data_IF_421958379140
#
_entry.id   IF_421958379140
#
_cell.length_a   1.000
_cell.length_b   1.000
_cell.length_c   1.000
_cell.angle_alpha   90.00
_cell.angle_beta   90.00
_cell.angle_gamma   90.00
#
_symmetry.space_group_name_H-M   'P 1'
#
loop_
_entity.id
_entity.type
_entity.pdbx_description
1 polymer ?
#
# COMPACT_ATOMS: atom_id res chain seq x y z
N UNK A 1 -32.86 -6.68 13.88
CA UNK A 1 -32.31 -5.56 13.38
C UNK A 1 -30.65 -5.48 14.36
N UNK A 2 -29.50 -5.60 13.86
CA UNK A 2 -28.55 -5.46 14.89
C UNK A 2 -27.56 -5.06 14.10
N UNK A 3 -27.15 -3.66 15.11
CA UNK A 3 -25.62 -2.53 14.63
C UNK A 3 -24.38 -3.52 14.69
N UNK A 4 -23.83 -3.51 13.49
CA UNK A 4 -22.35 -4.35 13.62
C UNK A 4 -21.48 -3.51 13.17
N UNK A 5 -20.43 -3.23 14.16
CA UNK A 5 -19.18 -2.14 13.37
C UNK A 5 -17.87 -2.96 12.91
N UNK A 6 -17.45 -2.21 12.32
CA UNK A 6 -16.07 -3.06 11.84
C UNK A 6 -15.06 -1.59 12.19
N UNK A 7 -14.10 -1.81 12.33
CA UNK A 7 -12.50 -1.15 12.73
C UNK A 7 -11.00 -1.68 12.46
N UNK A 8 -10.69 -0.93 11.71
CA UNK A 8 -9.50 -1.67 11.13
C UNK A 8 -8.33 -0.32 11.38
N UNK A 9 -7.32 -0.67 12.32
CA UNK A 9 -6.15 0.02 12.86
C UNK A 9 -5.31 -0.57 12.42
N UNK A 10 -4.25 0.46 12.61
CA UNK A 10 -2.99 0.00 12.17
C UNK A 10 -2.24 0.15 13.74
N UNK A 11 -0.94 -0.73 13.35
CA UNK A 11 0.16 -0.70 14.33
C UNK A 11 0.63 0.13 15.19
N UNK A 12 0.58 1.66 14.06
CA UNK A 12 0.99 2.71 14.34
C UNK A 12 0.04 3.97 15.07
N UNK A 13 -1.42 3.49 14.63
CA UNK A 13 -2.35 3.84 15.67
C UNK A 13 -2.98 3.00 16.50
N UNK A 14 -2.11 3.60 17.98
CA UNK A 14 -2.97 3.15 18.89
C UNK A 14 -4.26 3.88 19.35
N UNK A 15 -4.81 4.70 18.58
CA UNK A 15 -6.09 5.29 19.52
C UNK A 15 -7.09 4.97 18.57
N UNK A 16 -8.13 3.64 19.11
CA UNK A 16 -9.03 3.46 18.66
C UNK A 16 -10.03 4.73 18.82
N UNK A 17 -10.24 5.76 19.78
CA UNK A 17 -11.11 6.09 20.59
C UNK A 17 -11.53 7.44 19.62
N UNK A 18 -10.72 7.75 18.28
CA UNK A 18 -11.00 8.53 16.58
C UNK A 18 -12.45 8.12 15.96
N UNK A 19 -12.49 6.44 16.29
CA UNK A 19 -13.61 5.69 15.71
C UNK A 19 -14.63 5.19 17.10
N UNK A 20 -15.58 6.45 16.86
CA UNK A 20 -16.50 6.26 17.86
C UNK A 20 -17.84 5.87 16.50
N UNK A 21 -18.21 4.38 17.03
CA UNK A 21 -19.09 4.09 15.71
C UNK A 21 -20.51 3.98 16.36
N UNK A 22 -20.59 4.76 17.54
CA UNK A 22 -22.06 5.06 18.19
C UNK A 22 -22.53 3.43 18.88
N UNK A 23 -23.69 3.51 19.02
CA UNK A 23 -24.50 2.32 19.65
C UNK A 23 -24.23 1.22 19.08
N UNK A 24 -23.64 0.01 19.35
CA UNK A 24 -23.30 -1.16 18.31
C UNK A 24 -22.88 -2.28 18.94
N UNK A 25 -23.82 -3.38 18.84
CA UNK A 25 -24.15 -4.55 19.21
C UNK A 25 -23.22 -5.33 19.15
N UNK A 26 -22.47 -5.44 18.14
CA UNK A 26 -21.28 -6.05 17.80
C UNK A 26 -19.60 -5.43 17.13
N UNK A 27 -18.90 -5.49 17.89
CA UNK A 27 -17.63 -5.10 16.93
C UNK A 27 -16.62 -6.27 16.42
N UNK A 28 -16.67 -5.80 15.21
CA UNK A 28 -15.23 -6.59 14.69
C UNK A 28 -13.80 -5.30 13.94
N UNK A 29 -12.79 -6.22 14.73
CA UNK A 29 -11.41 -5.33 14.68
C UNK A 29 -10.28 -6.22 14.18
N UNK A 30 -9.95 -5.49 13.14
CA UNK A 30 -8.41 -5.65 12.53
C UNK A 30 -7.50 -5.15 12.51
N UNK A 31 -6.47 -5.92 13.08
CA UNK A 31 -5.01 -5.28 13.58
C UNK A 31 -4.08 -4.95 12.66
N UNK A 32 -4.09 -4.42 11.29
CA UNK A 32 -3.24 -4.31 9.96
C UNK A 32 -1.72 -3.90 10.18
N UNK A 33 -1.06 -4.61 10.85
CA UNK A 33 0.29 -4.41 10.20
C UNK A 33 0.74 -3.96 8.72
N UNK A 34 1.81 -2.75 8.47
CA UNK A 34 1.89 -2.41 7.39
C UNK A 34 2.27 -3.67 5.76
N UNK A 35 1.31 -4.18 5.43
CA UNK A 35 1.54 -4.91 4.27
C UNK A 35 0.95 -6.14 4.18
N UNK A 36 0.68 -6.77 5.15
CA UNK A 36 -0.58 -7.79 5.53
C UNK A 36 -1.96 -7.77 5.17
N UNK A 37 -2.62 -8.50 3.82
CA UNK A 37 -3.94 -8.01 3.98
C UNK A 37 -4.72 -9.17 4.30
N UNK A 38 -4.57 -10.00 5.09
CA UNK A 38 -5.74 -10.83 6.37
C UNK A 38 -6.31 -9.98 6.61
N UNK A 39 -7.26 -9.99 6.82
CA UNK A 39 -8.65 -9.22 7.19
C UNK A 39 -9.56 -10.15 7.69
N UNK A 40 -9.09 -10.91 9.09
CA UNK A 40 -9.73 -12.33 9.35
C UNK A 40 -11.24 -11.64 10.14
N UNK A 41 -11.45 -10.65 11.07
CA UNK A 41 -12.43 -9.79 11.33
C UNK A 41 -13.36 -9.59 10.19
N UNK A 42 -13.11 -8.66 9.69
CA UNK A 42 -13.36 -8.39 8.21
C UNK A 42 -14.20 -10.04 7.55
N UNK A 43 -14.00 -11.13 7.08
CA UNK A 43 -14.01 -12.14 6.95
C UNK A 43 -15.18 -12.93 7.65
N UNK A 44 -14.70 -12.50 9.00
CA UNK A 44 -15.73 -13.69 10.22
C UNK A 44 -17.15 -12.29 10.34
N UNK A 45 -16.74 -10.75 10.22
CA UNK A 45 -18.00 -10.24 9.77
C UNK A 45 -19.01 -10.05 8.58
N UNK A 46 -17.97 -10.44 7.38
CA UNK A 46 -19.34 -10.70 6.51
C UNK A 46 -20.26 -12.12 6.77
N UNK A 47 -19.48 -13.09 6.84
CA UNK A 47 -19.75 -14.42 7.29
C UNK A 47 -21.41 -14.44 8.17
N UNK A 48 -21.02 -13.15 9.38
CA UNK A 48 -22.05 -13.43 10.07
C UNK A 48 -23.08 -12.60 10.23
N UNK A 49 -23.15 -11.16 8.80
CA UNK A 49 -24.40 -10.67 8.80
C UNK A 49 -25.32 -11.33 7.80
N UNK A 50 -27.08 -10.93 8.23
CA UNK A 50 -27.97 -11.27 8.15
C UNK A 50 -28.86 -10.31 7.87
N UNK A 51 -29.69 -11.00 6.91
CA UNK A 51 -30.87 -9.60 6.54
C UNK A 51 -31.65 -8.84 7.60
N UNK A 52 -31.35 -7.85 7.28
CA UNK A 52 -31.91 -6.15 7.86
C UNK A 52 -30.68 -5.58 8.79
N UNK A 53 -29.52 -6.54 9.27
CA UNK A 53 -28.45 -5.83 9.45
C UNK A 53 -28.29 -4.91 9.22
N UNK A 54 -27.48 -3.77 10.14
CA UNK A 54 -26.79 -2.73 9.56
C UNK A 54 -25.48 -2.73 10.14
N UNK A 55 -24.30 -2.55 9.18
CA UNK A 55 -22.86 -2.43 9.10
C UNK A 55 -22.35 -0.83 9.36
N UNK A 56 -22.01 -0.53 10.27
CA UNK A 56 -21.29 0.24 10.70
C UNK A 56 -19.94 0.71 10.51
N UNK A 57 -19.25 1.52 9.54
CA UNK A 57 -17.51 1.73 9.64
C UNK A 57 -17.68 3.40 9.56
N UNK A 58 -16.66 3.70 10.35
CA UNK A 58 -16.10 4.77 10.69
C UNK A 58 -15.69 6.01 8.86
N UNK A 59 -14.89 5.30 7.87
CA UNK A 59 -15.07 6.08 7.05
C UNK A 59 -14.61 4.90 5.90
N UNK A 60 -14.46 5.01 4.53
CA UNK A 60 -14.39 4.31 3.64
C UNK A 60 -13.03 3.83 3.25
N UNK A 61 -11.86 4.43 4.07
CA UNK A 61 -10.68 4.18 3.73
C UNK A 61 -10.17 3.50 5.06
N UNK A 62 -10.71 3.06 6.00
CA UNK A 62 -10.98 2.13 6.95
C UNK A 62 -11.22 0.51 6.70
N UNK A 63 -12.71 0.45 5.73
CA UNK A 63 -13.00 -0.54 5.36
C UNK A 63 -12.12 -0.78 3.68
N UNK A 64 -12.26 0.13 3.10
CA UNK A 64 -10.85 -0.62 1.60
C UNK A 64 -9.92 0.82 1.06
N UNK A 65 -9.19 -0.38 0.72
CA UNK A 65 -7.97 0.81 -0.16
C UNK A 65 -8.30 1.18 -1.72
N UNK A 66 -8.94 -0.14 -1.77
CA UNK A 66 -9.32 0.49 -3.59
C UNK A 66 -10.63 0.41 -3.68
N UNK A 67 -11.08 0.95 -5.34
CA UNK A 67 -12.36 0.85 -5.08
C UNK A 67 -12.90 -0.09 -5.04
N UNK A 68 -12.37 -1.03 -6.31
CA UNK A 68 -12.62 -2.23 -6.84
C UNK A 68 -13.19 -3.19 -5.35
N UNK A 69 -12.32 -3.24 -4.26
CA UNK A 69 -12.58 -4.09 -2.93
C UNK A 69 -13.68 -3.20 -2.25
N UNK A 70 -13.74 -2.28 -2.21
CA UNK A 70 -15.04 -1.42 -1.69
C UNK A 70 -16.40 -1.92 -2.40
N UNK A 71 -16.60 -2.23 -4.05
CA UNK A 71 -17.42 -2.61 -4.60
C UNK A 71 -18.26 -3.69 -4.31
N UNK A 72 -16.82 -4.27 -4.25
CA UNK A 72 -17.01 -5.85 -3.88
C UNK A 72 -17.94 -6.12 -2.63
N UNK A 73 -17.02 -5.77 -1.35
CA UNK A 73 -17.78 -5.74 0.29
C UNK A 73 -19.27 -5.48 0.39
N UNK A 74 -19.08 -4.54 -0.40
CA UNK A 74 -20.70 -3.32 -0.69
C UNK A 74 -21.79 -4.21 -1.42
N UNK A 75 -21.40 -5.29 -2.25
CA UNK A 75 -22.51 -5.57 -3.21
C UNK A 75 -22.55 -7.50 -2.04
N UNK A 76 -21.67 -7.68 -1.74
CA UNK A 76 -21.57 -8.58 -0.23
C UNK A 76 -22.32 -8.55 0.83
N UNK A 77 -22.73 -7.30 1.25
CA UNK A 77 -23.23 -7.25 2.19
C UNK A 77 -24.76 -6.99 1.84
N UNK A 78 -24.66 -6.17 0.51
CA UNK A 78 -26.21 -5.84 0.38
C UNK A 78 -27.03 -7.16 -0.48
N UNK A 79 -26.33 -8.48 -0.77
CA UNK A 79 -26.37 -9.28 -1.08
C UNK A 79 -27.35 -10.55 -0.14
N UNK A 80 -27.00 -9.68 0.83
CA UNK A 80 -27.03 -10.53 2.49
C UNK A 80 -28.57 -9.91 2.66
N UNK A 81 -29.31 -8.85 1.86
CA UNK A 81 -30.01 -8.16 2.96
C UNK A 81 -29.93 -7.21 4.01
N UNK A 82 -28.52 -7.01 4.34
CA UNK A 82 -27.95 -5.80 5.06
C UNK A 82 -27.50 -4.58 4.38
N UNK A 83 -27.60 -4.03 5.32
CA UNK A 83 -26.88 -2.39 5.20
C UNK A 83 -25.46 -1.72 5.55
N UNK A 84 -25.00 -1.35 4.70
CA UNK A 84 -23.37 -0.66 4.85
C UNK A 84 -23.53 0.81 5.09
N UNK A 85 -22.79 1.39 6.20
CA UNK A 85 -23.17 2.95 6.43
C UNK A 85 -21.64 3.16 6.58
N UNK A 86 -21.42 4.33 6.39
CA UNK A 86 -20.38 5.02 6.40
C UNK A 86 -20.52 6.49 6.68
N UNK A 87 -19.86 6.69 8.59
CA UNK A 87 -20.24 7.63 9.23
C UNK A 87 -19.55 8.78 8.93
N UNK A 88 -18.25 8.92 7.79
CA UNK A 88 -17.59 10.43 8.00
C UNK A 88 -18.21 11.18 6.42
N UNK A 89 -18.22 9.85 5.61
CA UNK A 89 -18.97 10.50 4.07
C UNK A 89 -20.58 10.63 4.13
N UNK A 90 -20.91 9.87 5.11
CA UNK A 90 -22.63 9.95 5.54
C UNK A 90 -23.28 9.33 4.70
N UNK A 91 -22.32 8.26 4.27
CA UNK A 91 -22.91 7.18 2.83
C UNK A 91 -23.72 6.27 3.81
N UNK A 92 -25.09 5.77 2.85
CA UNK A 92 -25.56 4.55 3.02
C UNK A 92 -26.03 3.68 2.08
N UNK A 93 -25.33 1.90 1.97
CA UNK A 93 -25.06 1.19 0.96
C UNK A 93 -26.71 0.53 1.12
N UNK A 94 -27.94 0.01 0.57
CA UNK A 94 -28.65 -1.06 0.96
C UNK A 94 -29.29 -1.59 -0.20
N UNK A 95 -29.40 -2.37 -0.19
CA UNK A 95 -29.71 -3.08 -1.63
C UNK A 95 -30.71 -3.02 -2.25
N UNK A 96 -31.94 -1.56 -1.91
CA UNK A 96 -32.46 -0.96 -3.07
C UNK A 96 -31.21 0.01 -3.70
N UNK A 97 -31.15 -0.70 -5.10
CA UNK A 97 -30.57 0.22 -5.89
C UNK A 97 -30.46 1.84 -5.61
N UNK A 98 -29.56 2.63 -4.76
CA UNK A 98 -29.54 4.31 -4.64
C UNK A 98 -28.27 4.33 -5.71
N UNK A 99 -28.91 5.40 -7.06
CA UNK A 99 -27.99 5.49 -8.10
C UNK A 99 -27.33 6.20 -7.63
N UNK A 100 -27.85 7.54 -6.95
CA UNK A 100 -27.39 8.51 -6.38
C UNK A 100 -25.90 8.04 -5.45
N UNK A 101 -26.35 7.29 -4.32
CA UNK A 101 -24.97 6.36 -3.69
C UNK A 101 -23.63 6.01 -4.64
N UNK A 102 -24.36 5.16 -5.67
CA UNK A 102 -23.49 4.57 -6.53
C UNK A 102 -23.01 5.64 -7.27
N UNK A 103 -23.21 6.76 -7.78
CA UNK A 103 -22.66 7.82 -8.52
C UNK A 103 -21.79 8.59 -7.66
N UNK A 104 -21.79 8.73 -6.62
CA UNK A 104 -21.09 9.17 -5.26
C UNK A 104 -19.97 8.55 -5.14
N UNK A 105 -20.35 7.35 -5.23
CA UNK A 105 -18.61 6.31 -4.87
C UNK A 105 -17.95 6.12 -6.08
N UNK A 106 -18.11 6.38 -7.23
CA UNK A 106 -17.88 6.47 -8.33
C UNK A 106 -16.66 7.62 -8.59
N UNK A 107 -17.54 8.72 -8.20
CA UNK A 107 -16.88 9.96 -8.16
C UNK A 107 -15.83 10.09 -7.45
N UNK A 108 -16.36 9.40 -5.97
CA UNK A 108 -15.14 9.36 -4.98
C UNK A 108 -13.23 9.07 -5.45
N UNK A 109 -14.31 7.88 -5.96
CA UNK A 109 -13.19 6.90 -6.55
C UNK A 109 -12.12 7.42 -7.77
N UNK A 110 -13.04 7.99 -8.44
CA UNK A 110 -11.94 8.86 -9.81
C UNK A 110 -11.53 10.04 -8.93
N UNK A 111 -12.03 11.12 -7.91
CA UNK A 111 -11.32 12.00 -7.71
C UNK A 111 -10.07 11.69 -6.71
N UNK A 112 -9.96 10.33 -5.89
CA UNK A 112 -8.86 9.41 -5.20
C UNK A 112 -7.35 9.31 -6.28
N UNK A 113 -8.22 9.06 -7.39
CA UNK A 113 -6.92 8.77 -8.46
C UNK A 113 -7.02 9.91 -9.24
N UNK A 114 -7.65 10.98 -9.04
CA UNK A 114 -7.03 12.31 -10.05
C UNK A 114 -5.77 12.96 -8.51
N UNK A 115 -6.41 12.85 -7.60
CA UNK A 115 -5.11 13.18 -6.40
C UNK A 115 -3.46 12.27 -6.45
N UNK A 116 -3.95 11.23 -6.86
CA UNK A 116 -2.57 10.67 -6.34
C UNK A 116 -2.10 10.35 -7.70
N UNK A 117 -2.84 10.77 -9.23
CA UNK A 117 -2.17 11.08 -10.61
C UNK A 117 -1.43 12.30 -10.09
N UNK A 118 -1.91 13.08 -9.44
CA UNK A 118 -1.28 14.75 -9.53
C UNK A 118 0.09 15.00 -8.31
N UNK A 119 -0.18 13.96 -7.34
CA UNK A 119 1.01 13.79 -6.49
C UNK A 119 2.42 12.67 -7.45
N UNK A 120 1.69 12.04 -7.87
CA UNK A 120 2.95 10.88 -8.43
C UNK A 120 3.79 12.62 -9.99
N UNK A 121 2.76 13.19 -10.42
CA UNK A 121 3.08 14.21 -11.16
C UNK A 121 4.35 15.61 -10.79
N UNK A 122 3.94 15.98 -9.68
CA UNK A 122 4.57 17.34 -8.86
C UNK A 122 5.90 16.16 -8.15
N UNK A 123 5.90 14.80 -7.62
CA UNK A 123 6.84 14.09 -7.31
C UNK A 123 7.99 13.94 -8.56
N UNK A 124 7.67 13.45 -9.79
CA UNK A 124 8.18 13.36 -10.51
C UNK A 124 8.82 14.26 -11.76
N UNK A 125 8.38 15.77 -10.92
CA UNK A 125 9.09 16.97 -11.42
C UNK A 125 10.01 17.70 -10.39
N UNK A 126 9.77 17.33 -9.27
CA UNK A 126 10.88 17.68 -7.94
C UNK A 126 11.90 16.46 -7.88
N UNK A 127 11.57 15.38 -8.34
CA UNK A 127 13.29 14.76 -9.05
C UNK A 127 13.55 15.30 -10.20
N UNK A 128 13.12 15.70 -10.99
CA UNK A 128 13.77 16.12 -12.31
C UNK A 128 14.44 17.06 -12.18
N UNK A 129 13.79 18.25 -11.15
CA UNK A 129 14.25 19.46 -10.93
C UNK A 129 15.76 19.42 -9.80
N UNK A 130 15.82 18.13 -9.23
CA UNK A 130 16.55 17.98 -8.01
C UNK A 130 17.97 17.41 -8.80
N UNK A 131 17.60 16.21 -10.13
CA UNK A 131 18.36 15.58 -10.40
C UNK A 131 19.46 16.44 -11.19
N UNK A 132 18.71 17.50 -12.21
CA UNK A 132 19.46 18.89 -12.74
C UNK A 132 20.32 19.70 -11.45
N UNK A 133 19.72 20.07 -10.81
CA UNK A 133 20.56 20.99 -9.38
C UNK A 133 21.82 19.94 -9.03
N UNK A 134 22.30 18.64 -9.71
CA UNK A 134 23.29 18.28 -9.27
C UNK A 134 23.55 18.37 -7.12
N UNK A 135 22.84 18.30 -6.74
CA UNK A 135 22.50 18.19 -5.20
C UNK A 135 23.09 17.12 -4.67
N UNK A 136 23.50 16.06 -5.55
CA UNK A 136 23.88 15.32 -4.59
C UNK A 136 23.01 14.32 -4.28
N UNK A 137 21.25 14.43 -4.02
CA UNK A 137 20.57 13.59 -3.47
C UNK A 137 20.19 12.07 -4.18
N UNK A 138 20.00 12.24 -5.70
CA UNK A 138 19.63 10.98 -6.36
C UNK A 138 21.58 10.37 -7.53
N UNK A 139 22.64 10.52 -6.57
CA UNK A 139 23.73 10.19 -7.50
C UNK A 139 23.29 8.03 -7.10
N UNK A 140 22.27 7.63 -6.69
CA UNK A 140 22.15 6.78 -6.42
C UNK A 140 23.36 5.86 -5.10
N UNK A 141 23.27 4.32 -5.34
CA UNK A 141 23.73 4.27 -4.15
C UNK A 141 25.44 4.35 -4.31
N UNK A 142 26.30 4.82 -3.12
CA UNK A 142 27.56 4.64 -2.87
C UNK A 142 28.00 3.20 -3.39
N UNK A 143 29.40 2.99 -4.71
CA UNK A 143 30.05 1.97 -4.70
C UNK A 143 30.59 1.75 -3.81
N UNK A 144 30.15 0.45 -2.88
CA UNK A 144 31.02 -0.40 -1.79
C UNK A 144 32.21 -1.00 -2.18
N UNK A 145 32.51 -1.15 -3.89
CA UNK A 145 33.59 -2.04 -4.20
C UNK A 145 34.39 -0.97 -4.68
N UNK A 146 35.73 -1.16 -4.41
CA UNK A 146 36.91 -0.11 -4.74
C UNK A 146 37.25 -0.87 -5.88
N UNK A 147 37.14 -0.24 -7.32
CA UNK A 147 37.82 -0.60 -8.52
C UNK A 147 39.05 -1.17 -8.64
N UNK A 148 39.44 0.19 -8.19
CA UNK A 148 41.62 -0.09 -8.25
C UNK A 148 41.93 -1.21 -7.56
N UNK A 149 41.62 -1.95 -6.53
CA UNK A 149 41.95 -2.70 -5.99
C UNK A 149 41.66 -4.25 -6.74
N UNK A 150 40.29 -4.03 -7.93
CA UNK A 150 40.21 -4.80 -8.33
C UNK A 150 41.29 -5.06 -9.78
N UNK A 151 41.13 -4.15 -10.19
CA UNK A 151 41.88 -3.23 -11.29
C UNK A 151 43.47 -3.55 -11.45
N UNK A 152 43.94 -3.81 -9.89
CA UNK A 152 45.33 -3.95 -9.59
C UNK A 152 45.57 -5.16 -9.35
N UNK A 153 44.70 -6.33 -8.27
CA UNK A 153 45.04 -7.40 -8.47
C UNK A 153 44.61 -8.33 -9.84
N UNK A 154 43.67 -8.02 -10.80
CA UNK A 154 43.84 -8.56 -12.01
C UNK A 154 45.15 -8.25 -13.04
N UNK A 155 45.51 -7.11 -12.85
CA UNK A 155 46.78 -6.48 -13.71
C UNK A 155 48.27 -7.71 -13.19
N UNK A 156 48.19 -7.76 -11.67
CA UNK A 156 49.03 -8.35 -11.10
C UNK A 156 48.85 -10.03 -11.60
N UNK A 157 48.40 -10.74 -12.30
CA UNK A 157 47.63 -12.06 -12.97
C UNK A 157 47.08 -12.93 -11.74
N UNK A 158 46.39 -12.10 -10.63
CA UNK A 158 45.33 -12.92 -9.82
C UNK A 158 43.86 -12.98 -10.97
N UNK A 159 43.32 -14.22 -10.79
CA UNK A 159 42.09 -14.81 -11.60
C UNK A 159 41.27 -14.52 -11.09
N UNK A 160 40.03 -14.19 -11.80
CA UNK A 160 39.11 -13.64 -11.11
C UNK A 160 38.16 -14.15 -9.90
N UNK A 161 38.63 -15.56 -10.09
CA UNK A 161 37.95 -16.20 -9.23
C UNK A 161 38.83 -16.28 -7.51
N UNK A 162 40.01 -16.04 -7.58
CA UNK A 162 41.20 -15.36 -6.47
C UNK A 162 40.60 -13.99 -5.93
N UNK A 163 40.60 -13.28 -6.92
CA UNK A 163 39.96 -11.57 -6.70
C UNK A 163 38.29 -11.93 -5.63
N UNK A 164 37.91 -12.91 -6.46
CA UNK A 164 36.12 -12.71 -5.63
C UNK A 164 36.17 -13.13 -4.42
N UNK A 165 37.19 -14.09 -4.41
CA UNK A 165 37.53 -14.59 -2.95
C UNK A 165 37.75 -13.84 -2.38
N UNK A 166 39.02 -13.38 -2.54
CA UNK A 166 39.86 -12.22 -1.85
C UNK A 166 39.10 -11.41 -0.82
N UNK A 167 38.01 -10.91 -1.62
CA UNK A 167 37.22 -9.23 -1.24
C UNK A 167 36.15 -9.62 -1.15
N UNK A 168 35.35 -10.89 -1.21
CA UNK A 168 34.02 -11.53 -0.59
C UNK A 168 32.73 -11.21 -1.61
N UNK A 169 33.33 -10.97 -2.54
CA UNK A 169 32.15 -10.54 -3.83
C UNK A 169 31.98 -11.53 -4.92
N UNK A 170 31.08 -11.34 -5.49
CA UNK A 170 30.63 -12.64 -6.37
C UNK A 170 31.65 -12.75 -7.69
N UNK A 171 31.93 -13.44 -8.06
CA UNK A 171 32.84 -13.55 -9.75
C UNK A 171 31.99 -12.46 -10.74
N UNK A 172 30.82 -12.54 -10.82
CA UNK A 172 29.96 -11.54 -11.63
C UNK A 172 30.40 -9.95 -11.50
N UNK A 173 30.48 -9.59 -10.21
CA UNK A 173 30.54 -8.63 -9.84
C UNK A 173 32.15 -8.26 -10.52
N UNK A 174 33.08 -9.21 -9.94
CA UNK A 174 34.63 -8.64 -10.85
C UNK A 174 34.62 -8.86 -12.32
N UNK A 175 33.84 -9.62 -13.18
CA UNK A 175 33.70 -9.43 -14.66
C UNK A 175 33.19 -8.14 -14.93
N UNK A 176 32.35 -7.75 -14.01
CA UNK A 176 31.22 -6.61 -14.62
C UNK A 176 32.50 -5.33 -14.30
N UNK A 177 33.21 -5.13 -13.32
CA UNK A 177 34.20 -3.85 -13.17
C UNK A 177 35.25 -4.15 -14.11
N UNK A 178 35.93 -5.60 -14.30
CA UNK A 178 36.63 -5.30 -15.71
C UNK A 178 35.90 -5.22 -16.67
N UNK A 179 35.27 -5.14 -17.20
CA UNK A 179 34.46 -4.82 -18.22
C UNK A 179 33.92 -3.12 -18.56
N UNK A 180 33.18 -2.79 -17.22
CA UNK A 180 33.31 -0.82 -17.26
C UNK A 180 34.95 -0.63 -17.15
N UNK A 181 35.90 -0.90 -16.73
CA UNK A 181 37.25 -0.74 -16.94
C UNK A 181 37.73 -0.57 -18.39
N UNK A 182 37.87 -1.54 -19.02
CA UNK A 182 37.99 -1.96 -20.41
C UNK A 182 37.46 -0.96 -21.14
N UNK A 183 36.07 -0.45 -20.91
CA UNK A 183 35.17 0.51 -21.78
C UNK A 183 36.00 1.69 -21.47
N UNK A 184 36.94 1.90 -20.72
CA UNK A 184 36.81 3.39 -20.17
C UNK A 184 38.06 4.13 -20.55
#
# INVERSE_FOLDING_TARGET
MTKIGYTRVSAADQNTNRQELGDISRLFEDKASGGNAERPALQEMLACIREGDKVVVFSIDRLARKLRDLEDIIKDVNSKGASLTFLTERLTFSGNDDPMSTLMLHMMGAFTQFERSMIRKRQAEGIAIAKTAKDGRYKGRKQSIDRSIITNMLNAGSSVTAVARSLKISRQSVYRIKAEVEAA
#
